data_IF_059968034969
#
_entry.id   IF_059968034969
#
_cell.length_a   1.000
_cell.length_b   1.000
_cell.length_c   1.000
_cell.angle_alpha   90.00
_cell.angle_beta   90.00
_cell.angle_gamma   90.00
#
_symmetry.space_group_name_H-M   'P 1'
#
loop_
_entity.id
_entity.type
_entity.pdbx_description
1 polymer ?
#
# COMPACT_ATOMS: atom_id res chain seq x y z
N UNK A 1 20.73 -48.46 -25.89
CA UNK A 1 19.15 -48.45 -25.32
C UNK A 1 18.98 -46.70 -24.75
N UNK A 2 19.06 -46.41 -25.56
CA UNK A 2 18.83 -44.77 -25.42
C UNK A 2 17.45 -44.05 -25.30
N UNK A 3 16.97 -44.21 -23.70
CA UNK A 3 15.50 -43.87 -23.15
C UNK A 3 15.87 -42.34 -23.42
N UNK A 4 14.92 -41.95 -24.86
CA UNK A 4 14.41 -40.64 -25.41
C UNK A 4 13.04 -40.42 -24.37
N UNK A 5 13.31 -39.98 -22.97
CA UNK A 5 12.13 -39.09 -22.20
C UNK A 5 11.16 -38.15 -23.44
N UNK A 6 10.08 -38.81 -23.84
CA UNK A 6 9.04 -37.31 -24.39
C UNK A 6 9.05 -36.74 -23.67
N UNK A 7 8.75 -35.26 -23.78
CA UNK A 7 8.49 -33.77 -23.25
C UNK A 7 7.08 -34.71 -22.85
N UNK A 8 6.56 -34.66 -21.71
CA UNK A 8 4.97 -35.31 -21.69
C UNK A 8 4.35 -33.28 -21.84
N UNK A 9 2.80 -33.33 -22.45
CA UNK A 9 2.36 -32.61 -22.61
C UNK A 9 2.17 -31.19 -21.71
N UNK A 10 2.61 -30.45 -22.22
CA UNK A 10 2.45 -29.29 -20.94
C UNK A 10 1.10 -28.68 -20.54
N UNK A 11 1.45 -28.76 -19.43
CA UNK A 11 0.02 -28.80 -18.67
C UNK A 11 -0.42 -26.95 -18.91
N UNK A 12 -1.16 -26.58 -19.71
CA UNK A 12 -1.61 -25.32 -19.72
C UNK A 12 -2.39 -24.46 -18.73
N UNK A 13 -3.26 -25.58 -18.18
CA UNK A 13 -3.94 -25.22 -16.65
C UNK A 13 -2.86 -25.12 -15.56
N UNK A 14 -1.53 -24.89 -15.54
CA UNK A 14 -0.72 -24.68 -14.29
C UNK A 14 -0.53 -23.63 -14.20
N UNK A 15 -0.73 -22.73 -14.47
CA UNK A 15 -0.38 -21.03 -14.83
C UNK A 15 -2.09 -20.75 -13.96
N UNK A 16 -2.92 -21.64 -14.00
CA UNK A 16 -4.38 -21.08 -13.65
C UNK A 16 -4.31 -21.43 -12.62
N UNK A 17 -4.02 -22.86 -12.18
CA UNK A 17 -3.83 -23.38 -10.63
C UNK A 17 -3.26 -22.22 -9.70
N UNK A 18 -2.15 -21.46 -10.46
CA UNK A 18 -0.34 -20.99 -9.66
C UNK A 18 -1.56 -19.72 -9.13
N UNK A 19 -2.33 -19.10 -10.14
CA UNK A 19 -3.25 -17.81 -9.45
C UNK A 19 -4.20 -17.93 -8.96
N UNK A 20 -4.85 -19.26 -9.13
CA UNK A 20 -5.91 -20.21 -7.79
C UNK A 20 -5.13 -19.96 -6.42
N UNK A 21 -4.25 -20.75 -5.90
CA UNK A 21 -3.78 -21.07 -4.80
C UNK A 21 -2.81 -19.76 -4.43
N UNK A 22 -2.92 -18.53 -5.24
CA UNK A 22 -1.69 -17.75 -4.63
C UNK A 22 -3.20 -16.47 -4.11
N UNK A 23 -4.28 -16.66 -4.18
CA UNK A 23 -5.18 -15.62 -4.18
C UNK A 23 -5.74 -16.72 -3.12
N UNK A 24 -5.58 -17.39 -2.20
CA UNK A 24 -6.28 -17.90 -1.29
C UNK A 24 -5.64 -17.62 0.34
N UNK A 25 -6.19 -16.65 0.57
CA UNK A 25 -5.58 -15.87 2.30
C UNK A 25 -5.37 -16.66 3.02
N UNK A 26 -6.31 -17.91 3.23
CA UNK A 26 -5.72 -18.97 4.03
C UNK A 26 -4.27 -19.87 4.21
N UNK A 27 -4.21 -19.49 3.12
CA UNK A 27 -2.44 -20.39 2.84
C UNK A 27 -1.74 -19.11 3.36
N UNK A 28 -1.91 -18.14 3.54
CA UNK A 28 -0.46 -17.08 4.12
C UNK A 28 -0.52 -17.24 5.62
N UNK A 29 0.83 -16.47 5.87
CA UNK A 29 1.11 -16.29 7.22
C UNK A 29 0.34 -15.56 7.79
N UNK A 30 -0.18 -15.64 9.09
CA UNK A 30 -0.98 -14.90 9.81
C UNK A 30 -0.47 -13.84 9.44
N UNK A 31 0.79 -12.96 9.76
CA UNK A 31 1.25 -11.71 9.80
C UNK A 31 1.21 -10.89 8.51
N UNK A 32 1.47 -11.45 7.28
CA UNK A 32 1.13 -11.31 5.98
C UNK A 32 -0.05 -10.89 5.59
N UNK A 33 -1.18 -11.92 5.90
CA UNK A 33 -2.55 -11.79 5.81
C UNK A 33 -3.28 -10.11 6.45
N UNK A 34 -2.71 -10.14 7.94
CA UNK A 34 -2.98 -9.21 8.61
C UNK A 34 -1.98 -7.68 8.23
N UNK A 35 -1.23 -8.12 7.21
CA UNK A 35 -0.72 -7.02 6.72
C UNK A 35 -1.68 -6.22 5.81
N UNK A 36 -1.78 -7.34 4.64
CA UNK A 36 -2.51 -7.11 3.71
C UNK A 36 -3.95 -6.25 3.90
N UNK A 37 -4.76 -6.76 4.88
CA UNK A 37 -6.00 -6.17 5.34
C UNK A 37 -5.38 -4.62 6.10
N UNK A 38 -4.94 -4.53 6.60
CA UNK A 38 -4.68 -3.40 7.19
C UNK A 38 -3.88 -2.17 6.17
N UNK A 39 -3.21 -2.48 5.22
CA UNK A 39 -3.25 -1.70 3.66
C UNK A 39 -3.70 -1.40 2.93
N UNK A 40 -4.86 -2.87 2.78
CA UNK A 40 -6.49 -2.66 2.19
C UNK A 40 -7.07 -1.45 2.89
N UNK A 41 -7.20 -1.30 4.12
CA UNK A 41 -7.86 -0.45 4.92
C UNK A 41 -6.83 1.00 4.91
N UNK A 42 -5.75 0.88 4.76
CA UNK A 42 -5.03 2.09 4.58
C UNK A 42 -5.21 2.78 3.74
N UNK A 43 -4.86 1.99 2.13
CA UNK A 43 -5.40 2.78 1.22
C UNK A 43 -6.92 3.28 0.89
N UNK A 44 -7.62 2.62 1.40
CA UNK A 44 -9.25 3.20 1.46
C UNK A 44 -9.74 4.58 2.54
N UNK A 45 -8.96 4.35 3.26
CA UNK A 45 -8.17 6.04 4.49
C UNK A 45 -7.97 7.05 3.51
N UNK A 46 -6.22 6.54 3.06
CA UNK A 46 -6.12 7.65 1.72
C UNK A 46 -6.74 7.85 0.92
N UNK A 47 -7.19 6.71 0.36
CA UNK A 47 -8.55 7.37 -0.82
C UNK A 47 -9.26 8.74 -0.70
N UNK A 48 -10.20 7.97 0.21
CA UNK A 48 -10.91 9.08 1.42
C UNK A 48 -10.22 10.37 1.42
N UNK A 49 -9.86 10.57 2.39
CA UNK A 49 -8.94 11.96 2.76
C UNK A 49 -8.47 12.85 1.54
N UNK A 50 -7.81 11.66 0.57
CA UNK A 50 -7.09 12.17 -0.54
C UNK A 50 -8.81 13.13 -1.70
N UNK A 51 -9.18 12.29 -1.44
CA UNK A 51 -10.76 12.84 -2.48
C UNK A 51 -10.88 14.04 -1.87
N UNK A 52 -11.54 13.98 -0.12
CA UNK A 52 -11.92 15.02 0.33
C UNK A 52 -10.89 15.94 0.43
N UNK A 53 -10.04 16.07 0.52
CA UNK A 53 -9.12 17.14 0.18
C UNK A 53 -8.52 17.81 -0.89
N UNK A 54 -9.36 17.07 -2.14
CA UNK A 54 -9.23 17.82 -3.30
C UNK A 54 -10.34 18.28 -3.77
N UNK A 55 -11.70 17.72 -2.93
CA UNK A 55 -13.30 18.22 -3.40
C UNK A 55 -13.29 19.61 -2.45
N UNK A 56 -12.48 19.68 -1.57
CA UNK A 56 -12.30 20.88 -0.78
C UNK A 56 -13.16 21.37 0.50
N UNK A 57 -13.60 19.81 1.15
CA UNK A 57 -14.57 19.62 1.72
C UNK A 57 -14.30 19.26 3.22
N UNK A 58 -12.76 19.07 3.57
CA UNK A 58 -12.23 18.44 4.80
C UNK A 58 -11.20 19.31 4.93
N UNK A 59 -11.32 19.62 6.35
CA UNK A 59 -10.39 20.08 7.10
C UNK A 59 -10.73 21.59 8.17
N UNK A 60 -10.21 21.19 9.10
CA UNK A 60 -9.97 23.00 10.44
C UNK A 60 -9.81 23.63 9.59
N UNK A 61 -10.68 24.81 9.18
CA UNK A 61 -10.66 26.03 8.36
C UNK A 61 -9.81 27.29 9.15
N UNK A 62 -8.46 27.07 9.29
CA UNK A 62 -7.42 27.98 9.98
C UNK A 62 -7.45 29.50 9.30
N UNK A 63 -8.17 30.04 9.96
CA UNK A 63 -8.15 31.67 9.08
C UNK A 63 -7.01 31.80 8.77
N UNK A 64 -6.76 31.88 7.54
CA UNK A 64 -5.53 32.68 7.03
C UNK A 64 -4.87 33.86 7.29
N UNK A 65 -4.00 34.56 8.45
CA UNK A 65 -3.62 35.89 8.47
C UNK A 65 -3.57 36.69 7.38
N UNK A 66 -3.21 36.03 6.25
CA UNK A 66 -2.69 36.69 4.78
C UNK A 66 -3.16 35.97 3.73
N UNK A 67 -3.22 36.77 2.78
CA UNK A 67 -3.45 35.92 1.37
C UNK A 67 -2.61 35.31 0.62
N UNK A 68 -1.07 35.11 1.23
CA UNK A 68 0.35 34.13 0.39
C UNK A 68 -0.21 32.94 1.71
N UNK A 69 -0.11 33.15 2.97
CA UNK A 69 -0.65 32.09 3.62
C UNK A 69 -1.50 31.20 3.32
N UNK A 70 -2.84 31.81 2.85
CA UNK A 70 -3.85 30.73 2.30
C UNK A 70 -3.89 29.79 1.30
N UNK A 71 -2.97 30.79 0.10
CA UNK A 71 -2.24 29.96 -1.17
C UNK A 71 -1.37 29.03 -0.34
N UNK A 72 -0.57 29.16 0.19
CA UNK A 72 0.58 27.66 0.55
C UNK A 72 0.04 26.99 1.44
N UNK A 73 -0.90 27.44 2.50
CA UNK A 73 -2.18 26.09 2.71
C UNK A 73 -3.05 25.10 2.10
N UNK A 74 -3.46 26.39 0.75
CA UNK A 74 -4.50 25.51 -0.18
C UNK A 74 -3.50 25.07 -1.13
N UNK A 75 -2.06 25.09 -1.29
CA UNK A 75 -1.20 24.40 -2.34
C UNK A 75 -0.67 23.08 -1.86
N UNK A 76 -0.55 23.36 -0.39
CA UNK A 76 -0.12 22.13 0.36
C UNK A 76 -0.92 20.81 0.70
N UNK A 77 -2.09 21.30 0.77
CA UNK A 77 -3.53 20.71 0.97
C UNK A 77 -3.57 19.75 -0.09
N UNK A 78 -3.14 20.70 -1.34
CA UNK A 78 -3.94 19.73 -2.39
C UNK A 78 -2.72 19.20 -2.32
N UNK A 79 -1.47 19.12 -2.83
CA UNK A 79 -0.29 18.26 -2.46
C UNK A 79 -0.52 16.86 -2.00
N UNK A 80 -0.59 17.24 -0.45
CA UNK A 80 -1.13 15.79 0.38
C UNK A 80 -1.89 15.00 -0.06
N UNK A 81 -3.27 15.49 -0.31
CA UNK A 81 -4.45 14.72 -1.11
C UNK A 81 -3.95 14.43 -2.09
N UNK A 82 -3.40 14.81 -3.43
CA UNK A 82 -2.95 14.06 -4.78
C UNK A 82 -2.21 12.71 -4.12
N UNK A 83 -1.21 13.15 -3.40
CA UNK A 83 -0.09 12.60 -3.08
C UNK A 83 -0.83 10.95 -2.16
N UNK A 84 -1.95 11.25 -1.31
CA UNK A 84 -2.89 10.42 -0.92
C UNK A 84 -3.09 9.62 -1.95
N UNK A 85 -4.27 10.25 -2.99
CA UNK A 85 -4.97 9.36 -3.85
C UNK A 85 -4.08 8.63 -4.41
N UNK A 86 -2.78 9.09 -5.17
CA UNK A 86 -2.51 8.43 -6.11
C UNK A 86 -1.65 7.18 -5.15
N UNK A 87 -1.03 7.43 -3.86
CA UNK A 87 -0.92 6.11 -2.81
C UNK A 87 -1.75 5.20 -2.79
N UNK A 88 -2.78 5.71 -2.23
CA UNK A 88 -3.82 4.68 -1.92
C UNK A 88 -4.17 3.83 -3.42
N UNK A 89 -4.06 4.43 -4.66
CA UNK A 89 -4.29 3.23 -5.63
C UNK A 89 -2.98 2.44 -5.78
N UNK A 90 -1.86 3.19 -5.70
CA UNK A 90 -0.43 2.17 -6.08
C UNK A 90 -0.78 0.67 -4.74
N UNK A 91 -0.89 1.43 -3.73
CA UNK A 91 -1.30 0.33 -2.30
C UNK A 91 -2.03 -0.76 -2.57
N UNK A 92 -3.65 -0.22 -3.46
CA UNK A 92 -3.95 -0.73 -3.79
C UNK A 92 -3.37 -2.07 -4.99
N UNK A 93 -3.25 -1.62 -5.59
CA UNK A 93 -2.58 -2.64 -7.02
C UNK A 93 -1.51 -3.29 -6.19
N UNK A 94 -0.49 -3.05 -5.62
CA UNK A 94 0.73 -3.63 -4.88
C UNK A 94 0.36 -4.70 -4.14
N UNK A 95 -0.52 -4.01 -3.52
CA UNK A 95 -0.95 -4.92 -1.77
C UNK A 95 -1.64 -6.65 -2.76
N UNK A 96 -2.05 -6.04 -3.85
CA UNK A 96 -2.55 -7.70 -4.47
C UNK A 96 -1.62 -8.29 -4.95
N UNK A 97 -0.42 -7.71 -5.62
CA UNK A 97 0.58 -8.64 -6.29
C UNK A 97 1.40 -9.24 -4.66
N UNK A 98 1.33 -8.77 -3.41
CA UNK A 98 2.25 -9.58 -2.49
C UNK A 98 1.98 -10.85 -2.36
N UNK A 99 0.02 -11.56 -3.16
CA UNK A 99 -0.47 -12.93 -3.23
C UNK A 99 0.83 -13.86 -3.80
N UNK A 100 1.56 -13.05 -5.41
CA UNK A 100 2.66 -13.52 -5.85
C UNK A 100 3.83 -13.77 -5.43
N UNK A 101 4.15 -13.09 -3.84
CA UNK A 101 5.59 -13.03 -3.53
C UNK A 101 6.73 -12.32 -4.37
N UNK A 102 5.83 -11.59 -4.33
CA UNK A 102 7.01 -10.20 -5.31
C UNK A 102 7.50 -9.63 -4.20
N UNK A 103 9.14 -9.65 -4.64
CA UNK A 103 9.62 -8.72 -3.84
C UNK A 103 9.44 -7.40 -4.24
N UNK A 104 9.52 -7.22 -5.81
CA UNK A 104 9.12 -5.50 -6.35
C UNK A 104 8.05 -5.18 -5.78
N UNK A 105 6.66 -5.87 -5.44
CA UNK A 105 5.88 -5.21 -4.79
C UNK A 105 5.69 -4.89 -3.53
N UNK A 106 6.62 -5.63 -2.54
CA UNK A 106 7.13 -5.01 -1.52
C UNK A 106 8.04 -3.85 -1.25
N UNK A 107 9.15 -4.14 -1.82
CA UNK A 107 9.92 -3.02 -2.31
C UNK A 107 9.01 -1.46 -2.66
N UNK A 108 7.82 -1.11 -3.68
CA UNK A 108 6.88 -0.58 -3.99
C UNK A 108 5.91 0.11 -3.02
N UNK A 109 5.39 -0.81 -2.03
CA UNK A 109 4.40 -0.78 -1.04
C UNK A 109 5.48 0.01 0.08
N UNK A 110 6.89 -0.08 0.56
CA UNK A 110 7.72 0.22 1.69
C UNK A 110 7.73 1.92 0.71
N UNK A 111 8.10 2.19 -0.29
CA UNK A 111 8.99 3.19 -1.31
C UNK A 111 7.49 4.11 -0.74
N UNK A 112 5.87 3.85 -1.16
CA UNK A 112 4.71 4.65 -1.25
C UNK A 112 4.73 5.03 0.12
N UNK A 113 4.84 4.14 1.08
CA UNK A 113 4.43 4.26 2.63
C UNK A 113 5.57 5.54 3.11
N UNK A 114 6.51 5.22 3.15
CA UNK A 114 7.51 6.53 3.49
C UNK A 114 7.15 7.35 2.89
N UNK A 115 6.65 7.45 1.63
CA UNK A 115 6.64 8.92 1.08
C UNK A 115 4.76 9.17 1.74
N UNK A 116 4.36 8.55 1.84
CA UNK A 116 3.22 9.19 2.28
C UNK A 116 2.88 9.22 3.90
N UNK A 117 3.65 8.67 4.75
CA UNK A 117 4.69 9.20 6.40
C UNK A 117 5.02 10.41 6.26
N UNK A 118 5.60 10.70 5.35
CA UNK A 118 6.69 11.96 5.56
C UNK A 118 5.62 13.07 5.26
N UNK A 119 4.50 12.47 3.88
CA UNK A 119 3.62 13.85 3.82
C UNK A 119 2.98 14.04 4.70
N UNK A 120 2.33 13.03 5.33
CA UNK A 120 1.03 13.02 6.34
C UNK A 120 1.65 13.94 7.86
N UNK A 121 3.07 13.38 8.03
CA UNK A 121 3.48 13.97 9.37
C UNK A 121 4.12 15.27 9.29
N UNK A 122 4.67 15.53 7.47
CA UNK A 122 4.90 16.96 7.57
C UNK A 122 3.37 18.36 7.27
N UNK A 123 2.19 17.64 7.24
CA UNK A 123 0.95 18.51 7.15
C UNK A 123 0.55 18.47 8.47
N UNK A 124 0.88 17.08 9.44
CA UNK A 124 0.29 17.60 10.81
C UNK A 124 1.08 18.16 11.36
N UNK A 125 2.71 18.63 11.49
CA UNK A 125 3.70 19.67 11.78
C UNK A 125 3.17 20.90 11.48
N UNK A 126 2.46 21.17 9.95
CA UNK A 126 2.03 22.56 9.79
C UNK A 126 0.30 22.48 10.32
N UNK A 127 0.09 21.51 10.70
CA UNK A 127 -1.66 21.90 11.45
C UNK A 127 -2.68 21.64 10.18
N UNK A 128 -2.09 21.46 9.10
CA UNK A 128 -3.01 21.22 8.04
C UNK A 128 -3.65 19.99 7.95
N UNK A 129 -4.95 20.03 8.73
CA UNK A 129 -5.93 18.84 8.45
C UNK A 129 -6.43 18.07 9.68
N UNK A 130 -6.94 17.02 9.48
CA UNK A 130 -8.08 16.70 10.72
C UNK A 130 -7.89 15.03 11.48
N UNK A 131 -8.37 14.41 11.73
CA UNK A 131 -8.01 13.17 12.43
C UNK A 131 -7.77 11.94 11.32
N UNK A 132 -7.94 12.31 10.05
CA UNK A 132 -7.38 11.45 9.06
C UNK A 132 -5.58 11.19 8.84
N UNK A 133 -5.07 12.39 9.24
CA UNK A 133 -3.84 12.69 9.35
C UNK A 133 -2.89 12.03 10.47
N UNK A 134 -3.59 11.68 11.26
CA UNK A 134 -3.61 10.82 12.64
C UNK A 134 -3.35 8.94 12.44
N UNK A 135 -4.65 9.06 12.04
CA UNK A 135 -5.18 7.36 11.60
C UNK A 135 -4.50 6.79 10.17
N UNK A 136 -3.83 7.64 9.02
CA UNK A 136 -3.41 7.09 8.28
C UNK A 136 -1.76 6.87 8.62
N UNK A 137 -0.85 7.78 9.13
CA UNK A 137 0.34 7.34 9.41
C UNK A 137 0.36 5.99 10.57
N UNK A 138 -0.33 5.99 11.53
CA UNK A 138 -0.56 4.74 12.14
C UNK A 138 -0.69 3.30 11.77
N UNK A 139 -1.69 3.44 10.98
CA UNK A 139 -2.14 2.22 9.97
C UNK A 139 -1.40 2.43 9.43
N UNK A 140 -0.37 2.65 8.48
CA UNK A 140 0.93 2.36 7.72
C UNK A 140 2.23 1.84 8.71
N UNK A 141 1.99 2.40 9.79
CA UNK A 141 3.24 2.14 10.17
C UNK A 141 2.98 0.91 10.86
N UNK A 142 1.46 0.17 11.09
CA UNK A 142 1.33 -1.31 11.94
C UNK A 142 1.33 -1.83 10.10
N UNK A 143 0.31 -1.63 9.53
CA UNK A 143 1.31 -2.64 7.80
C UNK A 143 2.38 -2.38 8.01
N UNK A 144 3.66 -1.63 7.66
CA UNK A 144 5.17 -1.78 7.79
C UNK A 144 5.85 -2.45 8.79
N UNK A 145 5.68 -2.43 9.60
CA UNK A 145 6.18 -3.65 10.82
C UNK A 145 5.09 -5.04 10.67
N UNK A 146 4.48 -5.01 10.14
CA UNK A 146 3.43 -6.69 10.02
C UNK A 146 4.19 -7.38 8.57
N UNK A 147 4.25 -6.20 7.42
CA UNK A 147 5.13 -6.64 6.11
C UNK A 147 6.93 -7.32 6.73
N UNK A 148 7.57 -6.60 7.64
CA UNK A 148 8.41 -6.65 7.99
C UNK A 148 8.76 -8.06 8.86
N UNK A 149 8.05 -8.88 9.65
CA UNK A 149 7.95 -9.93 10.60
C UNK A 149 8.65 -10.86 9.89
N UNK A 150 9.44 -11.69 10.14
CA UNK A 150 10.23 -13.17 9.96
C UNK A 150 9.41 -13.74 9.18
N UNK A 151 8.45 -14.26 9.66
CA UNK A 151 7.60 -15.32 9.08
C UNK A 151 6.82 -14.41 7.75
N UNK A 152 6.54 -13.52 7.56
CA UNK A 152 6.18 -12.40 6.53
C UNK A 152 7.27 -12.80 5.28
N UNK A 153 8.70 -12.49 5.85
CA UNK A 153 9.81 -12.47 5.34
C UNK A 153 10.86 -13.85 4.42
N UNK A 154 10.47 -15.06 5.24
CA UNK A 154 10.59 -16.04 4.85
C UNK A 154 9.47 -16.12 3.71
N UNK A 155 8.17 -16.59 3.89
CA UNK A 155 7.30 -16.60 3.01
C UNK A 155 7.38 -16.14 1.61
N UNK A 156 7.81 -14.46 1.73
CA UNK A 156 8.14 -14.00 0.40
C UNK A 156 9.76 -14.70 -0.57
N UNK A 157 10.23 -14.97 0.64
CA UNK A 157 11.70 -15.50 0.06
C UNK A 157 10.93 -17.03 -0.77
N UNK A 158 10.51 -17.70 -0.19
CA UNK A 158 10.19 -18.69 -0.47
C UNK A 158 9.44 -18.66 -1.84
N UNK A 159 8.35 -17.78 -1.85
CA UNK A 159 7.68 -18.12 -3.06
C UNK A 159 8.66 -17.23 -4.51
N UNK A 160 9.35 -16.58 -3.91
CA UNK A 160 10.44 -15.60 -5.13
C UNK A 160 11.23 -16.79 -5.42
N UNK A 161 11.84 -17.85 -5.05
CA UNK A 161 12.70 -18.76 -5.51
C UNK A 161 11.82 -20.07 -6.53
N UNK A 162 11.17 -20.08 -6.37
CA UNK A 162 9.91 -21.15 -7.03
C UNK A 162 9.28 -20.35 -8.02
N UNK A 163 9.43 -19.35 -8.63
CA UNK A 163 8.70 -18.19 -9.69
C UNK A 163 9.87 -17.75 -10.35
#
# INVERSE_FOLDING_TARGET
>A
MSNTERPGPRDYNRAARNTSASQNLDAWPRPLRWAYWVLVVSAVLMLVSGLVGILGSGGPQVEPQNAQVAEYLHSNRLFVAVTNTVGAVVLALFAAQLASGSKWARRIITIVIAIALFNNIAALALGIGGLSLLIIPISLIIALALLFQPQSNRFIKDRSLRG
#
